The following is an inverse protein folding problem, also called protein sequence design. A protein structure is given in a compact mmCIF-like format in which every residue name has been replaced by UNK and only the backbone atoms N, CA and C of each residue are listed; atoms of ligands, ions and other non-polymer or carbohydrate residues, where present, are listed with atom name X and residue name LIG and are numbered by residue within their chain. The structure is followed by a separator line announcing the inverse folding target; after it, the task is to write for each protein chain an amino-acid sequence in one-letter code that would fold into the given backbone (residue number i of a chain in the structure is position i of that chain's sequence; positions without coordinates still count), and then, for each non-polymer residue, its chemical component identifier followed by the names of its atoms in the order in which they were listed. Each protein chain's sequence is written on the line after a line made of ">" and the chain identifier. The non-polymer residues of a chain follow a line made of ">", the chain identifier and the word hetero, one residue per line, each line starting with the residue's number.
data_IF_570981494856
#
_entry.id   IF_570981494856
#
_cell.length_a   1.000
_cell.length_b   1.000
_cell.length_c   1.000
_cell.angle_alpha   90.00
_cell.angle_beta   90.00
_cell.angle_gamma   90.00
#
_symmetry.space_group_name_H-M   'P 1'
#
loop_
_entity.id
_entity.type
_entity.pdbx_description
1 polymer ?
#
# COMPACT_ATOMS: atom_id res chain seq x y z
N UNK A 1 -3.91 -24.05 -0.58
CA UNK A 1 -2.37 -23.31 -0.51
C UNK A 1 -2.00 -23.33 -1.15
N UNK A 2 -1.42 -22.59 -2.21
CA UNK A 2 -0.55 -22.37 -3.20
C UNK A 2 1.07 -22.60 -2.77
N UNK A 3 1.83 -23.30 -3.67
CA UNK A 3 2.92 -23.46 -3.18
C UNK A 3 3.85 -22.06 -2.61
N UNK A 4 4.98 -22.33 -1.85
CA UNK A 4 5.85 -21.55 -1.82
C UNK A 4 6.75 -20.82 -3.31
N UNK A 5 6.92 -21.89 -4.28
CA UNK A 5 7.43 -21.52 -5.44
C UNK A 5 6.60 -20.98 -6.72
N UNK A 6 5.28 -21.22 -6.46
CA UNK A 6 4.15 -19.91 -6.97
C UNK A 6 4.24 -18.52 -6.43
N UNK A 7 4.00 -18.87 -4.90
CA UNK A 7 4.34 -17.39 -4.18
C UNK A 7 5.28 -16.73 -4.83
N UNK A 8 6.74 -17.64 -4.62
CA UNK A 8 7.80 -16.59 -5.48
C UNK A 8 8.18 -16.03 -6.68
N UNK A 9 7.37 -17.15 -7.35
CA UNK A 9 7.25 -16.31 -9.08
C UNK A 9 6.06 -15.75 -9.16
N UNK A 10 5.42 -15.59 -8.32
CA UNK A 10 4.30 -14.20 -8.56
C UNK A 10 5.70 -12.37 -7.96
N UNK A 11 5.76 -13.04 -6.85
CA UNK A 11 6.49 -11.51 -6.11
C UNK A 11 7.48 -11.00 -7.30
N UNK A 12 8.31 -12.52 -7.85
CA UNK A 12 9.41 -12.38 -8.71
C UNK A 12 8.76 -11.12 -10.06
N UNK A 13 7.79 -11.50 -10.16
CA UNK A 13 7.06 -10.65 -11.81
C UNK A 13 6.67 -9.69 -10.94
N UNK A 14 6.55 -9.45 -9.61
CA UNK A 14 5.56 -7.73 -9.40
C UNK A 14 6.39 -7.09 -8.58
N UNK A 15 7.74 -7.54 -8.49
CA UNK A 15 8.97 -6.94 -7.87
C UNK A 15 9.62 -6.27 -9.46
N UNK A 16 9.52 -6.97 -10.56
CA UNK A 16 9.76 -6.51 -11.82
C UNK A 16 9.09 -5.47 -12.33
N UNK A 17 7.60 -5.62 -12.03
CA UNK A 17 6.81 -4.59 -12.27
C UNK A 17 7.02 -2.99 -11.63
N UNK A 18 7.02 -3.34 -10.28
CA UNK A 18 7.08 -2.63 -9.23
C UNK A 18 8.41 -2.65 -8.56
N UNK A 19 9.78 -2.22 -9.47
CA UNK A 19 10.99 -2.39 -8.77
C UNK A 19 10.93 -1.55 -7.09
N UNK A 20 10.06 -0.68 -7.01
CA UNK A 20 10.33 0.29 -5.95
C UNK A 20 9.63 -0.27 -4.53
N UNK A 21 8.74 -1.13 -4.81
CA UNK A 21 7.89 -2.17 -3.59
C UNK A 21 9.02 -3.04 -3.24
N UNK A 22 9.10 -2.95 -1.95
CA UNK A 22 9.96 -4.19 -1.32
C UNK A 22 8.76 -5.37 -1.08
N UNK A 23 9.11 -6.27 -1.22
CA UNK A 23 8.42 -7.22 -0.91
C UNK A 23 9.26 -7.74 0.31
N UNK A 24 8.55 -8.88 1.37
CA UNK A 24 9.04 -10.11 2.02
C UNK A 24 9.11 -11.11 1.33
N UNK A 25 10.26 -12.13 1.16
CA UNK A 25 10.30 -13.37 0.90
C UNK A 25 9.57 -14.46 1.88
N UNK A 26 8.94 -15.12 1.04
CA UNK A 26 8.06 -16.26 1.46
C UNK A 26 8.96 -17.42 2.62
N UNK A 27 10.02 -17.32 1.98
CA UNK A 27 11.28 -18.31 3.20
C UNK A 27 11.63 -17.77 4.51
N UNK A 28 11.63 -16.04 4.28
CA UNK A 28 11.90 -15.24 5.91
C UNK A 28 10.54 -14.53 6.81
N UNK A 29 9.76 -15.42 7.15
CA UNK A 29 8.20 -14.75 7.75
C UNK A 29 8.75 -14.24 9.13
N UNK A 30 10.21 -14.75 9.74
CA UNK A 30 10.39 -13.65 10.73
C UNK A 30 11.38 -13.27 11.45
N UNK A 31 12.40 -12.94 9.99
CA UNK A 31 14.15 -13.01 10.58
C UNK A 31 14.80 -12.03 9.69
N UNK A 32 14.29 -11.20 8.56
CA UNK A 32 15.07 -10.16 7.96
C UNK A 32 15.15 -8.78 8.83
N UNK A 33 16.25 -8.30 9.06
CA UNK A 33 16.04 -7.35 9.07
C UNK A 33 15.77 -6.08 8.37
N UNK A 34 14.77 -5.57 8.23
CA UNK A 34 13.82 -4.86 7.63
C UNK A 34 14.75 -3.15 6.95
N UNK A 35 15.03 -2.82 6.43
CA UNK A 35 16.23 -1.89 6.17
C UNK A 35 14.95 -0.81 6.61
N UNK A 36 15.37 0.43 7.22
CA UNK A 36 14.45 1.38 7.37
C UNK A 36 14.45 2.23 6.34
N UNK A 37 13.03 2.63 6.17
CA UNK A 37 12.73 3.50 4.18
C UNK A 37 12.06 4.90 4.93
N UNK A 38 12.80 6.29 4.74
CA UNK A 38 12.08 7.59 5.48
C UNK A 38 11.26 8.29 4.52
N UNK A 39 11.27 7.41 2.84
CA UNK A 39 10.08 6.92 2.07
C UNK A 39 8.81 7.28 2.20
N UNK A 40 7.43 7.13 1.21
CA UNK A 40 6.49 6.68 1.08
C UNK A 40 6.82 5.38 0.57
N UNK A 41 6.97 3.90 1.16
CA UNK A 41 7.19 3.10 1.15
C UNK A 41 5.96 1.99 1.37
N UNK A 42 5.33 1.01 -0.18
CA UNK A 42 4.68 -0.56 0.17
C UNK A 42 5.58 -1.47 0.57
N UNK A 43 4.94 -2.07 1.23
CA UNK A 43 6.04 -3.63 1.71
C UNK A 43 4.41 -4.06 2.50
N UNK A 44 5.17 -5.62 1.54
CA UNK A 44 4.28 -6.66 1.79
C UNK A 44 4.93 -7.42 2.13
N UNK A 45 3.95 -8.27 3.95
CA UNK A 45 4.53 -8.72 4.96
C UNK A 45 4.24 -10.46 4.39
N UNK A 46 4.99 -11.08 5.50
CA UNK A 46 4.59 -12.37 5.55
C UNK A 46 4.34 -12.74 6.84
N UNK A 47 3.09 -12.89 7.45
CA UNK A 47 2.99 -13.26 8.70
C UNK A 47 3.59 -14.91 9.23
N UNK A 48 3.98 -15.54 10.38
CA UNK A 48 3.71 -16.29 11.07
C UNK A 48 2.59 -17.65 10.41
N UNK A 49 1.08 -16.75 10.28
CA UNK A 49 0.25 -17.63 10.36
C UNK A 49 -0.26 -18.28 8.53
N UNK A 50 0.97 -17.93 8.28
CA UNK A 50 0.91 -18.52 6.64
C UNK A 50 -0.27 -16.81 5.54
N UNK A 51 -0.51 -15.42 6.49
CA UNK A 51 -0.57 -14.61 5.78
C UNK A 51 -0.03 -13.22 5.46
N UNK A 52 -0.54 -12.79 4.21
CA UNK A 52 0.09 -12.30 3.54
C UNK A 52 -0.98 -10.46 3.91
N UNK A 53 -0.52 -9.41 3.76
CA UNK A 53 -0.61 -8.33 3.90
C UNK A 53 0.43 -6.91 3.61
N UNK A 54 -0.17 -5.95 2.95
CA UNK A 54 0.06 -4.62 3.01
C UNK A 54 0.19 -3.48 3.87
N UNK A 55 1.65 -3.29 4.50
CA UNK A 55 1.57 -1.70 4.71
C UNK A 55 2.46 -0.94 3.94
N UNK A 56 1.90 0.86 4.50
CA UNK A 56 2.59 1.38 4.22
C UNK A 56 2.43 2.91 4.64
N UNK A 57 3.60 3.79 4.65
CA UNK A 57 3.97 5.08 5.01
C UNK A 57 3.31 6.11 3.76
N UNK A 58 2.06 6.77 4.66
CA UNK A 58 1.97 8.06 4.60
C UNK A 58 2.25 9.16 5.23
N UNK A 59 2.57 10.14 4.64
CA UNK A 59 3.10 11.28 5.73
C UNK A 59 3.89 10.95 7.13
N UNK A 60 4.30 10.14 7.45
CA UNK A 60 4.49 9.54 8.99
C UNK A 60 3.52 8.57 9.75
N UNK A 61 1.92 8.54 9.08
CA UNK A 61 1.41 7.66 9.74
C UNK A 61 1.58 5.96 8.89
N UNK A 62 1.00 4.98 9.30
CA UNK A 62 1.48 3.46 9.04
C UNK A 62 0.32 3.31 8.61
N UNK A 63 -0.23 2.93 7.31
CA UNK A 63 -1.54 2.25 7.06
C UNK A 63 -1.44 0.81 6.70
N UNK A 64 -2.27 -0.36 7.23
CA UNK A 64 -2.28 -1.63 6.92
C UNK A 64 -3.89 -2.16 6.30
N UNK A 65 -3.53 -2.88 5.03
CA UNK A 65 -4.26 -3.08 4.37
C UNK A 65 -4.42 -4.90 4.35
N UNK A 66 -5.50 -5.22 4.98
CA UNK A 66 -5.51 -6.94 5.12
C UNK A 66 -6.87 -7.28 4.94
N UNK A 67 -6.86 -7.91 3.62
CA UNK A 67 -8.13 -8.50 3.11
C UNK A 67 -8.89 -9.32 3.76
N UNK A 68 -8.65 -10.25 5.06
CA UNK A 68 -9.21 -10.84 5.93
C UNK A 68 -9.72 -9.97 7.07
N UNK A 69 -9.11 -8.56 7.48
CA UNK A 69 -9.39 -7.33 8.25
C UNK A 69 -9.38 -8.22 9.62
N UNK A 70 -7.75 -9.15 9.99
CA UNK A 70 -7.49 -9.86 10.77
C UNK A 70 -7.00 -8.70 12.08
N UNK A 71 -7.17 -8.92 13.17
CA UNK A 71 -6.59 -8.55 14.22
C UNK A 71 -5.14 -8.05 14.01
N UNK A 72 -4.04 -6.89 13.92
CA UNK A 72 -3.13 -6.51 14.49
C UNK A 72 -2.48 -7.38 15.46
N UNK A 73 -1.65 -8.07 14.72
CA UNK A 73 -0.49 -9.07 16.00
C UNK A 73 0.97 -8.30 15.87
N UNK A 74 1.10 -8.86 17.56
CA UNK A 74 2.62 -7.98 18.03
C UNK A 74 3.58 -8.08 17.17
N UNK A 75 3.73 -9.27 16.52
CA UNK A 75 4.92 -9.74 15.12
C UNK A 75 4.73 -8.60 14.48
N UNK A 76 3.23 -8.71 13.42
CA UNK A 76 3.49 -7.39 12.56
C UNK A 76 3.86 -5.94 13.02
N UNK A 77 3.63 -5.83 14.48
CA UNK A 77 3.63 -4.38 14.99
C UNK A 77 5.37 -4.14 15.12
N UNK A 78 6.28 -5.34 15.46
CA UNK A 78 7.44 -5.61 15.09
C UNK A 78 7.90 -5.09 13.94
N UNK A 79 7.85 -6.03 12.64
CA UNK A 79 8.00 -5.87 11.65
C UNK A 79 8.10 -4.53 10.99
N UNK A 80 6.71 -4.00 11.19
CA UNK A 80 6.46 -2.32 11.33
C UNK A 80 7.32 -1.28 11.58
N UNK A 81 7.62 -1.67 12.55
CA UNK A 81 8.32 -0.83 13.85
C UNK A 81 9.42 -0.81 13.45
N UNK A 82 10.43 -1.88 12.69
CA UNK A 82 11.76 -2.21 12.54
C UNK A 82 11.94 -1.34 11.03
N UNK A 83 10.66 -1.38 10.21
CA UNK A 83 10.52 -1.01 8.94
C UNK A 83 10.64 0.83 8.81
N UNK A 84 9.88 0.69 9.98
CA UNK A 84 9.39 2.44 9.52
C UNK A 84 9.77 3.70 10.82
N UNK A 85 10.99 2.79 12.01
CA UNK A 85 11.00 3.72 13.28
C UNK A 85 12.54 3.10 13.47
N UNK A 86 13.37 3.75 13.21
CA UNK A 86 14.44 3.55 13.70
C UNK A 86 14.82 4.30 14.80
N UNK A 87 14.30 4.69 15.20
CA UNK A 87 15.15 6.34 16.55
C UNK A 87 13.86 6.69 17.00
N UNK A 88 12.95 5.77 17.71
CA UNK A 88 12.19 6.16 19.37
C UNK A 88 10.70 6.90 19.00
N UNK A 89 10.42 6.91 17.98
CA UNK A 89 9.02 7.59 17.80
C UNK A 89 8.06 6.49 16.58
N UNK A 90 7.12 5.38 17.64
CA UNK A 90 6.43 4.74 17.64
C UNK A 90 5.28 4.88 16.65
N UNK A 91 5.19 5.11 15.18
CA UNK A 91 4.49 5.60 14.18
C UNK A 91 3.21 5.44 14.64
N UNK A 92 2.03 5.94 14.31
CA UNK A 92 0.83 5.61 14.23
C UNK A 92 -0.01 4.30 13.60
N UNK A 93 0.03 3.52 13.63
CA UNK A 93 -0.60 1.92 13.15
C UNK A 93 -2.66 2.31 13.13
N UNK A 94 -2.47 2.45 11.88
CA UNK A 94 -4.10 2.38 11.17
C UNK A 94 -4.30 1.18 10.31
N UNK A 95 -5.62 0.13 10.96
CA UNK A 95 -5.88 -0.48 10.03
C UNK A 95 -6.78 0.02 9.35
N UNK A 96 -6.53 -0.28 7.77
CA UNK A 96 -7.62 0.42 7.20
C UNK A 96 -8.89 -1.24 6.82
N UNK A 97 -10.38 -0.43 7.13
CA UNK A 97 -11.23 -1.59 7.57
C UNK A 97 -11.67 -2.07 5.70
N UNK A 98 -11.31 -3.36 5.07
CA UNK A 98 -11.63 -3.26 3.89
C UNK A 98 -13.38 -3.91 3.88
N UNK A 99 -14.32 -3.08 3.42
CA UNK A 99 -15.85 -3.05 2.90
C UNK A 99 -16.38 -4.72 2.53
N UNK A 100 -15.08 -5.39 1.56
CA UNK A 100 -15.40 -6.35 0.77
C UNK A 100 -14.60 -7.10 1.03
N UNK A 101 -14.29 -7.56 1.96
CA UNK A 101 -13.03 -8.75 2.91
C UNK A 101 -12.58 -10.15 1.91
N UNK A 102 -11.77 -10.88 1.57
CA UNK A 102 -11.63 -11.99 0.91
C UNK A 102 -12.48 -12.98 1.22
N UNK A 103 -12.80 -13.75 0.61
CA UNK A 103 -13.46 -14.58 0.93
C UNK A 103 -12.57 -16.24 1.00
N UNK A 104 -12.76 -16.65 2.02
CA UNK A 104 -11.84 -17.75 2.03
C UNK A 104 -10.01 -17.31 2.52
N UNK A 105 -9.20 -18.08 2.22
CA UNK A 105 -8.22 -18.55 3.61
C UNK A 105 -6.68 -18.11 2.57
N UNK A 106 -7.14 -18.09 1.43
CA UNK A 106 -6.13 -19.01 0.17
C UNK A 106 -5.57 -17.83 -0.48
N UNK A 107 -6.03 -16.24 -0.41
CA UNK A 107 -6.00 -15.48 -1.52
C UNK A 107 -5.41 -14.46 -1.09
N UNK A 108 -4.76 -14.20 0.08
CA UNK A 108 -4.22 -12.94 0.80
C UNK A 108 -3.17 -12.46 0.17
N UNK A 109 -2.23 -12.95 -0.70
CA UNK A 109 -1.13 -12.76 -1.43
C UNK A 109 -1.93 -12.15 -2.42
N UNK A 110 -3.01 -12.68 -3.07
CA UNK A 110 -2.98 -11.86 -4.17
C UNK A 110 -3.73 -10.31 -3.94
N UNK A 111 -4.44 -10.77 -2.39
CA UNK A 111 -5.51 -9.03 -2.47
C UNK A 111 -4.25 -8.22 -2.05
N UNK A 112 -2.88 -8.87 -1.36
CA UNK A 112 -2.18 -7.63 -0.90
C UNK A 112 -1.05 -7.06 -1.84
N UNK A 113 -1.26 -7.84 -3.00
CA UNK A 113 -0.44 -7.34 -4.49
C UNK A 113 -1.36 -6.50 -5.17
N UNK A 114 -2.73 -7.00 -5.23
CA UNK A 114 -3.87 -6.40 -5.89
C UNK A 114 -3.87 -4.78 -5.29
N UNK A 115 -3.68 -4.40 -3.90
CA UNK A 115 -3.35 -3.22 -2.89
C UNK A 115 -2.52 -2.35 -3.42
N UNK A 116 -1.17 -2.97 -3.58
CA UNK A 116 0.04 -2.73 -4.13
C UNK A 116 0.02 -1.93 -5.18
N UNK A 117 -0.26 -2.68 -6.23
CA UNK A 117 -0.33 -2.10 -8.05
C UNK A 117 -1.62 -1.19 -7.69
N UNK A 118 -2.01 -0.59 -6.94
CA UNK A 118 -3.45 0.19 -7.08
C UNK A 118 -2.98 1.42 -6.08
N UNK A 119 -2.54 1.17 -5.14
CA UNK A 119 -2.07 2.12 -3.64
C UNK A 119 -1.14 2.93 -4.97
N UNK A 120 -1.78 4.15 -5.53
CA UNK A 120 -1.01 5.46 -5.95
C UNK A 120 -1.59 6.51 -4.76
N UNK A 121 -0.21 7.37 -4.74
CA UNK A 121 -0.32 8.56 -3.63
C UNK A 121 -1.67 8.99 -4.05
N UNK A 122 -2.26 9.00 -4.67
CA UNK A 122 -3.40 10.32 -4.88
C UNK A 122 -4.57 8.64 -4.79
N UNK A 123 -4.78 7.70 -4.67
CA UNK A 123 -5.88 7.23 -4.31
C UNK A 123 -6.19 5.94 -3.27
N UNK A 124 -7.03 6.47 -2.74
CA UNK A 124 -7.61 5.62 -1.72
C UNK A 124 -8.16 3.98 -2.51
N UNK A 125 -7.57 2.95 -1.62
CA UNK A 125 -7.95 1.75 -1.92
C UNK A 125 -9.71 1.14 -1.87
N UNK A 126 -10.16 2.48 -1.12
CA UNK A 126 -11.88 2.53 -0.92
C UNK A 126 -12.60 2.42 -2.37
N UNK A 127 -11.77 3.15 -3.28
CA UNK A 127 -12.22 2.93 -4.77
C UNK A 127 -12.37 1.56 -5.22
N UNK A 128 -12.05 0.95 -5.03
CA UNK A 128 -11.99 -0.93 -5.99
C UNK A 128 -12.62 -1.74 -5.47
N UNK A 129 -13.33 -2.35 -6.14
CA UNK A 129 -13.79 -3.87 -5.71
C UNK A 129 -13.52 -4.97 -6.38
N UNK A 130 -12.47 -5.04 -5.99
CA UNK A 130 -12.14 -6.62 -7.03
C UNK A 130 -12.58 -7.88 -6.96
N UNK A 131 -12.83 -8.47 -8.26
CA UNK A 131 -13.31 -9.30 -8.66
C UNK A 131 -12.29 -11.13 -8.13
N UNK A 132 -12.68 -11.46 -6.68
CA UNK A 132 -11.89 -12.61 -6.56
C UNK A 132 -12.11 -13.63 -7.46
N UNK A 133 -13.58 -14.02 -7.88
CA UNK A 133 -12.96 -14.61 -8.76
C UNK A 133 -12.73 -15.09 -9.74
N UNK A 134 -12.22 -13.74 -10.67
CA UNK A 134 -11.17 -14.13 -11.59
C UNK A 134 -9.80 -13.90 -11.14
N UNK A 135 -9.27 -13.31 -10.36
CA UNK A 135 -7.89 -12.74 -9.97
C UNK A 135 -7.16 -13.75 -10.23
N UNK A 136 -7.53 -15.15 -9.72
CA UNK A 136 -6.89 -16.16 -9.56
C UNK A 136 -6.10 -16.68 -11.25
N UNK A 137 -6.95 -16.78 -11.80
CA UNK A 137 -7.40 -16.99 -13.62
C UNK A 137 -5.99 -15.99 -14.37
N UNK A 138 -6.34 -14.86 -13.47
CA UNK A 138 -6.04 -13.18 -14.62
C UNK A 138 -4.46 -13.56 -14.23
N UNK A 139 -4.46 -13.94 -12.46
CA UNK A 139 -2.77 -13.69 -12.17
C UNK A 139 -1.97 -15.05 -12.81
N UNK A 140 -2.66 -16.32 -13.33
CA UNK A 140 -1.74 -17.60 -14.09
C UNK A 140 -1.92 -16.20 -15.17
N UNK A 141 -2.76 -15.67 -15.77
CA UNK A 141 -2.32 -15.19 -17.26
C UNK A 141 -1.27 -14.10 -17.45
N UNK A 142 -1.42 -13.23 -16.39
CA UNK A 142 0.07 -12.19 -15.88
C UNK A 142 1.25 -13.16 -16.10
N UNK A 143 1.53 -14.57 -15.35
CA UNK A 143 2.74 -15.08 -15.20
C UNK A 143 2.98 -15.85 -16.65
N UNK A 144 1.86 -16.21 -17.28
CA UNK A 144 2.27 -16.65 -18.51
C UNK A 144 2.67 -15.93 -19.54
N UNK A 145 2.10 -14.36 -19.34
CA UNK A 145 2.59 -13.50 -20.26
C UNK A 145 4.45 -12.47 -19.86
N UNK A 146 4.64 -12.83 -18.68
CA UNK A 146 5.57 -12.15 -17.81
C UNK A 146 5.63 -10.44 -18.07
N UNK A 147 4.16 -10.51 -17.99
CA UNK A 147 3.50 -9.08 -17.95
C UNK A 147 2.41 -9.01 -16.86
N UNK A 148 2.72 -7.88 -15.55
CA UNK A 148 1.50 -7.88 -14.92
C UNK A 148 0.73 -6.45 -15.42
N UNK A 149 -0.33 -6.95 -15.19
CA UNK A 149 -1.53 -5.76 -15.30
C UNK A 149 -2.91 -5.58 -14.23
N UNK A 150 -3.23 -4.40 -14.09
CA UNK A 150 -4.62 -4.24 -12.85
C UNK A 150 -5.37 -5.62 -12.85
N UNK A 151 -5.34 -5.98 -11.70
CA UNK A 151 -5.75 -6.90 -11.09
C UNK A 151 -7.85 -6.38 -11.30
N UNK A 152 -8.82 -7.53 -12.05
CA UNK A 152 -10.04 -7.30 -11.97
C UNK A 152 -10.81 -7.20 -11.25
N UNK A 153 -11.68 -5.72 -11.50
CA UNK A 153 -12.27 -5.15 -10.79
C UNK A 153 -13.86 -5.20 -10.89
N UNK A 154 -14.63 -5.57 -10.36
CA UNK A 154 -16.21 -5.48 -9.93
C UNK A 154 -17.01 -4.36 -10.13
N UNK A 155 -16.10 -3.25 -9.88
CA UNK A 155 -16.94 -1.64 -9.81
C UNK A 155 -15.25 -0.68 -9.57
N UNK A 156 -15.28 0.54 -9.71
CA UNK A 156 -14.47 1.34 -9.78
C UNK A 156 -15.15 2.48 -9.39
N UNK A 157 -15.04 3.05 -8.17
CA UNK A 157 -16.36 4.25 -7.29
C UNK A 157 -15.31 5.55 -8.02
N UNK A 158 -15.77 6.39 -9.00
CA UNK A 158 -15.35 7.74 -9.52
C UNK A 158 -16.07 8.80 -8.60
N UNK A 159 -15.11 9.20 -7.57
CA UNK A 159 -15.17 10.62 -6.87
C UNK A 159 -15.69 11.58 -8.01
N UNK A 160 -16.97 11.90 -7.92
CA UNK A 160 -17.18 13.30 -8.29
C UNK A 160 -15.88 14.36 -8.38
N UNK A 161 -15.89 14.91 -9.28
CA UNK A 161 -14.84 15.88 -9.48
C UNK A 161 -15.64 16.95 -9.08
N UNK A 162 -15.78 17.77 -8.52
CA UNK A 162 -16.98 18.22 -7.73
C UNK A 162 -15.15 19.40 -7.71
N UNK A 163 -15.07 19.76 -8.60
CA UNK A 163 -13.73 20.76 -8.99
C UNK A 163 -14.35 22.28 -8.29
N UNK A 164 -14.51 22.43 -6.64
CA UNK A 164 -14.74 23.93 -6.48
C UNK A 164 -13.18 24.37 -6.12
N UNK A 165 -13.19 25.64 -7.63
CA UNK A 165 -12.12 26.15 -7.60
C UNK A 165 -11.80 26.97 -6.62
N UNK A 166 -10.70 26.63 -5.81
CA UNK A 166 -10.15 27.31 -5.07
C UNK A 166 -9.21 28.30 -5.98
N UNK A 167 -9.79 29.41 -6.40
CA UNK A 167 -8.90 30.44 -7.20
C UNK A 167 -9.88 31.41 -6.05
N UNK A 168 -8.73 32.37 -5.36
CA UNK A 168 -9.17 33.75 -4.57
C UNK A 168 -8.56 32.90 -3.04
N UNK A 169 -7.51 32.90 -2.70
CA UNK A 169 -6.81 33.37 -2.14
C UNK A 169 -5.31 34.02 -2.29
N UNK A 170 -5.00 34.23 -3.06
CA UNK A 170 -3.68 35.62 -3.59
C UNK A 170 -4.51 36.89 -3.03
N UNK A 171 -4.46 37.32 -2.01
CA UNK A 171 -5.06 38.65 -1.98
C UNK A 171 -3.34 39.80 -1.62
N UNK A 172 -3.40 40.99 -2.02
CA UNK A 172 -1.95 41.42 -2.54
C UNK A 172 -1.29 41.78 -1.29
N UNK A 173 0.12 41.72 -1.99
CA UNK A 173 1.39 42.39 -1.82
C UNK A 173 1.33 43.88 -0.70
N UNK A 174 1.86 43.54 0.54
CA UNK A 174 1.89 44.89 1.12
C UNK A 174 3.07 45.30 0.83
N UNK A 175 2.94 46.55 0.03
CA UNK A 175 3.62 47.33 -0.04
C UNK A 175 4.06 48.87 1.01
N UNK A 176 5.63 47.72 1.54
CA UNK A 176 6.33 48.56 2.81
C UNK A 176 6.98 50.10 2.52
N UNK A 177 5.65 51.26 1.89
CA UNK A 177 6.09 52.48 1.93
C UNK A 177 7.68 53.22 2.55
N UNK A 178 8.08 53.44 1.76
CA UNK A 178 9.13 53.64 2.56
C UNK A 178 9.13 55.57 2.98
N UNK A 179 8.86 55.60 3.89
CA UNK A 179 8.88 57.13 4.07
C UNK A 179 10.00 57.86 4.42
N UNK A 180 10.40 58.67 2.97
CA UNK A 180 11.64 59.90 3.24
C UNK A 180 11.26 60.30 4.05
N UNK A 181 12.23 60.99 4.56
CA UNK A 181 12.62 62.48 5.61
C UNK A 181 13.76 62.82 5.25
N UNK A 182 13.25 64.04 4.53
CA UNK A 182 14.61 64.95 4.96
C UNK A 182 13.62 66.31 4.64
N UNK A 183 13.82 67.03 6.09
CA UNK A 183 14.14 68.24 5.92
C UNK A 183 14.33 68.63 7.52
#
# INVERSE_FOLDING_TARGET
>A
MLCNKLIDARLKIVAKTFPEIPIQSTNFSHTEFLTYSPYCTLFIHHTSNNHFLLSTNFFGDIYIYDSLNLPVSQELIAQITMLYSPQTNIPTVQQVHITKSQVGSYDCDLFALAYASELDIENALEKFLFDQSKMRAHLTFCLEKNEFVPLPKIKVFQMSTNTTEVTHFLSPTQEMNYHKKDD
#
